data_IF_781154016970
#
_entry.id   IF_781154016970
#
_cell.length_a   1.000
_cell.length_b   1.000
_cell.length_c   1.000
_cell.angle_alpha   90.00
_cell.angle_beta   90.00
_cell.angle_gamma   90.00
#
_symmetry.space_group_name_H-M   'P 1'
#
loop_
_entity.id
_entity.type
_entity.pdbx_description
1 polymer ?
#
# COMPACT_ATOMS: atom_id res chain seq x y z
N UNK A 1 -0.41 11.54 -15.66
CA UNK A 1 -1.78 12.88 -14.18
C UNK A 1 -0.81 13.52 -14.06
N UNK A 2 0.04 13.00 -13.06
CA UNK A 2 1.22 14.31 -12.37
C UNK A 2 1.31 15.18 -13.37
N UNK A 3 2.58 14.49 -14.64
CA UNK A 3 3.41 15.26 -15.02
C UNK A 3 2.88 15.87 -16.64
N UNK A 4 1.09 15.57 -16.83
CA UNK A 4 0.72 15.80 -17.73
C UNK A 4 -0.65 17.18 -17.33
N UNK A 5 -0.34 17.94 -15.93
CA UNK A 5 -0.72 19.17 -15.58
C UNK A 5 -2.42 18.70 -15.36
N UNK A 6 -3.01 17.13 -16.15
CA UNK A 6 -4.28 16.88 -15.76
C UNK A 6 -4.77 17.02 -14.12
N UNK A 7 -5.89 17.96 -14.31
CA UNK A 7 -6.36 18.05 -12.89
C UNK A 7 -6.91 16.95 -12.42
N UNK A 8 -7.58 16.80 -11.04
CA UNK A 8 -7.99 15.79 -10.33
C UNK A 8 -9.72 15.85 -10.69
N UNK A 9 -10.47 16.97 -10.79
CA UNK A 9 -11.57 16.59 -11.71
C UNK A 9 -12.03 16.92 -13.25
N UNK A 10 -10.67 16.46 -14.02
CA UNK A 10 -10.68 16.79 -15.34
C UNK A 10 -10.81 15.49 -15.90
N UNK A 11 -11.62 15.80 -16.95
CA UNK A 11 -11.63 14.08 -17.54
C UNK A 11 -10.83 13.38 -17.59
N UNK A 12 -10.35 11.92 -18.11
CA UNK A 12 -9.40 11.32 -18.45
C UNK A 12 -9.28 11.28 -19.49
N UNK A 13 -7.78 11.86 -20.04
CA UNK A 13 -7.01 11.70 -21.36
C UNK A 13 -7.76 10.60 -21.79
N UNK A 14 -8.26 10.27 -23.09
CA UNK A 14 -8.76 9.03 -23.60
C UNK A 14 -7.39 7.89 -23.60
N UNK A 15 -6.39 8.03 -24.03
CA UNK A 15 -5.20 7.31 -24.33
C UNK A 15 -5.27 6.56 -22.42
N UNK A 16 -5.32 7.17 -21.98
CA UNK A 16 -5.29 6.29 -20.25
C UNK A 16 -6.53 5.89 -19.61
N UNK A 17 -7.53 5.60 -20.44
CA UNK A 17 -8.54 5.02 -19.94
C UNK A 17 -8.47 3.68 -20.24
N UNK A 18 -7.87 3.44 -20.98
CA UNK A 18 -7.30 1.64 -21.14
C UNK A 18 -7.12 1.42 -19.79
N UNK A 19 -5.79 2.06 -19.71
CA UNK A 19 -4.62 1.81 -18.57
C UNK A 19 -5.67 1.69 -17.29
N UNK A 20 -6.31 2.64 -16.89
CA UNK A 20 -7.33 2.59 -15.97
C UNK A 20 -7.96 1.70 -15.79
N UNK A 21 -9.01 1.86 -16.93
CA UNK A 21 -9.82 0.47 -16.73
C UNK A 21 -9.24 -1.24 -16.22
N UNK A 22 -7.75 -1.59 -16.79
CA UNK A 22 -7.25 -2.21 -16.61
C UNK A 22 -5.86 -2.04 -15.08
N UNK A 23 -6.23 -1.18 -14.28
CA UNK A 23 -6.11 -1.46 -12.94
C UNK A 23 -6.89 -1.56 -12.10
N UNK A 24 -8.16 -0.66 -12.93
CA UNK A 24 -9.47 -1.04 -11.91
C UNK A 24 -9.39 -2.49 -11.48
N UNK A 25 -9.45 -3.80 -12.83
CA UNK A 25 -9.58 -4.68 -13.31
C UNK A 25 -8.41 -5.31 -12.37
N UNK A 26 -7.33 -5.04 -12.10
CA UNK A 26 -6.20 -5.63 -11.44
C UNK A 26 -6.74 -5.47 -9.19
N UNK A 27 -7.31 -4.58 -9.50
CA UNK A 27 -7.90 -4.41 -7.89
C UNK A 27 -8.70 -5.72 -7.54
N UNK A 28 -9.57 -6.61 -8.58
CA UNK A 28 -10.31 -7.26 -8.46
C UNK A 28 -9.69 -8.55 -7.71
N UNK A 29 -8.55 -8.77 -7.87
CA UNK A 29 -7.47 -9.30 -7.49
C UNK A 29 -6.33 -9.13 -6.40
N UNK A 30 -6.65 -8.07 -5.80
CA UNK A 30 -6.39 -7.93 -4.65
C UNK A 30 -6.80 -8.96 -3.57
N UNK A 31 -7.74 -9.46 -3.12
CA UNK A 31 -8.32 -10.55 -2.61
C UNK A 31 -7.63 -11.93 -2.25
N UNK A 32 -6.94 -12.02 -3.90
CA UNK A 32 -6.36 -13.30 -4.25
C UNK A 32 -5.05 -12.93 -3.96
N UNK A 33 -4.48 -11.82 -3.72
CA UNK A 33 -2.76 -11.44 -3.45
C UNK A 33 -2.26 -11.63 -1.92
N UNK A 34 -1.88 -12.72 -1.60
CA UNK A 34 -1.31 -12.88 -0.35
C UNK A 34 0.52 -12.24 -0.76
N UNK A 35 1.00 -11.38 0.11
CA UNK A 35 2.29 -11.20 0.16
C UNK A 35 2.86 -11.90 1.54
N UNK A 36 3.48 -12.72 1.38
CA UNK A 36 3.97 -13.41 2.76
C UNK A 36 4.86 -12.06 3.22
N UNK A 37 4.18 -11.82 4.66
CA UNK A 37 5.03 -10.80 5.73
C UNK A 37 5.69 -11.90 6.42
N UNK A 38 7.16 -11.62 5.69
CA UNK A 38 8.36 -11.87 6.61
C UNK A 38 8.72 -11.37 7.81
N UNK A 39 8.28 -11.85 8.98
CA UNK A 39 8.05 -10.42 10.03
C UNK A 39 9.33 -11.08 10.76
N UNK A 40 10.10 -12.35 10.46
CA UNK A 40 11.57 -12.84 10.89
C UNK A 40 12.50 -13.01 9.11
N UNK A 41 13.43 -12.63 9.50
CA UNK A 41 14.40 -13.00 8.29
C UNK A 41 15.05 -14.32 8.87
N UNK A 42 15.36 -15.27 7.84
CA UNK A 42 15.73 -16.66 8.21
C UNK A 42 16.91 -17.14 8.53
N UNK A 43 17.77 -15.83 9.02
CA UNK A 43 18.74 -15.63 9.20
C UNK A 43 19.10 -15.16 10.85
N UNK A 44 17.60 -14.50 11.13
CA UNK A 44 18.43 -13.76 12.94
C UNK A 44 18.51 -15.32 13.57
N UNK A 45 19.53 -15.10 14.25
CA UNK A 45 19.69 -15.94 15.07
C UNK A 45 19.01 -15.89 16.77
N UNK A 46 18.93 -16.31 17.83
CA UNK A 46 18.27 -16.14 18.94
C UNK A 46 17.21 -14.89 19.03
N UNK A 47 16.31 -14.52 18.44
CA UNK A 47 15.36 -13.10 18.68
C UNK A 47 15.62 -12.89 20.01
N UNK A 48 16.08 -11.68 20.61
CA UNK A 48 16.83 -10.83 21.27
C UNK A 48 15.16 -10.45 22.13
N UNK A 49 15.04 -9.21 21.07
CA UNK A 49 13.44 -8.31 21.36
C UNK A 49 12.66 -7.98 19.91
N UNK A 50 11.09 -8.47 20.33
CA UNK A 50 10.52 -7.64 19.64
C UNK A 50 9.52 -6.64 19.78
N UNK A 51 9.64 -5.56 18.70
CA UNK A 51 9.09 -4.58 19.08
C UNK A 51 7.92 -4.10 18.14
N UNK A 52 6.99 -3.61 18.59
CA UNK A 52 5.13 -3.52 17.75
C UNK A 52 5.37 -2.30 17.71
N UNK A 53 5.54 -1.32 16.59
CA UNK A 53 5.72 -0.12 15.64
C UNK A 53 4.04 0.05 15.55
N UNK A 54 3.43 0.84 16.00
CA UNK A 54 2.16 1.34 15.81
C UNK A 54 2.28 2.91 14.98
N UNK A 55 2.38 2.83 13.47
CA UNK A 55 2.55 4.63 12.78
C UNK A 55 0.84 4.75 12.76
N UNK A 56 0.24 5.73 12.89
CA UNK A 56 -1.00 6.37 12.62
C UNK A 56 -0.86 7.67 11.97
N UNK A 57 -1.53 7.80 11.17
CA UNK A 57 -2.00 8.97 9.95
C UNK A 57 -3.24 9.52 10.07
N UNK A 58 -3.89 10.84 10.91
CA UNK A 58 -4.66 11.04 11.27
C UNK A 58 -5.37 12.38 10.33
N UNK A 59 -6.14 11.84 9.63
CA UNK A 59 -6.56 13.75 8.54
C UNK A 59 -7.98 13.99 9.51
N UNK A 60 -8.48 15.00 8.77
CA UNK A 60 -9.62 15.55 9.22
C UNK A 60 -10.94 14.63 9.22
N UNK A 61 -10.75 14.02 8.24
CA UNK A 61 -11.86 13.09 7.59
C UNK A 61 -11.50 11.67 7.81
N UNK A 62 -10.68 11.25 8.08
CA UNK A 62 -10.13 9.77 8.43
C UNK A 62 -9.07 8.87 9.13
N UNK A 63 -8.90 7.86 9.77
CA UNK A 63 -7.88 7.35 10.40
C UNK A 63 -7.32 6.31 9.99
N UNK A 64 -5.72 6.41 9.31
CA UNK A 64 -5.18 5.48 8.96
C UNK A 64 -4.13 4.99 10.02
N UNK A 65 -4.27 3.08 10.33
CA UNK A 65 -3.05 2.81 11.11
C UNK A 65 -2.26 1.50 10.23
N UNK A 66 -0.98 1.64 10.38
CA UNK A 66 -0.19 0.74 9.92
C UNK A 66 0.55 0.26 10.89
N UNK A 67 0.62 -1.22 11.01
CA UNK A 67 1.20 -1.84 12.01
C UNK A 67 2.31 -2.57 11.33
N UNK A 68 3.46 -2.53 11.98
CA UNK A 68 4.64 -2.92 11.52
C UNK A 68 5.70 -3.40 12.75
N UNK A 69 6.27 -4.85 12.98
CA UNK A 69 6.62 -5.75 13.93
C UNK A 69 8.37 -5.42 13.28
N UNK A 70 9.14 -5.02 14.13
CA UNK A 70 10.48 -5.67 13.86
C UNK A 70 11.40 -6.28 14.97
N UNK A 71 11.89 -7.22 14.90
CA UNK A 71 12.64 -8.15 15.82
C UNK A 71 14.46 -7.49 15.76
N UNK A 72 14.64 -7.50 16.90
CA UNK A 72 16.17 -7.48 16.85
C UNK A 72 16.96 -8.48 17.46
#
# INVERSE_FOLDING_TARGET
>A
MCQKGVGWDEPLPRELVPRWDNWLKDLENLPSLQIPRCLTPIDVGKIQRTELHHFSDASCNGYGQGLRISEL
#
